data_IF_121797850851
#
_entry.id   IF_121797850851
#
_cell.length_a   1.000
_cell.length_b   1.000
_cell.length_c   1.000
_cell.angle_alpha   90.00
_cell.angle_beta   90.00
_cell.angle_gamma   90.00
#
_symmetry.space_group_name_H-M   'P 1'
#
loop_
_entity.id
_entity.type
_entity.pdbx_description
1 polymer ?
#
# COMPACT_ATOMS: atom_id res chain seq x y z
N UNK A 1 -12.04 -13.91 -11.94
CA UNK A 1 -12.18 -12.77 -13.26
C UNK A 1 -13.28 -12.45 -12.87
N UNK A 2 -13.82 -11.09 -13.10
CA UNK A 2 -14.72 -10.32 -13.30
C UNK A 2 -14.80 -10.14 -14.70
N UNK A 3 -15.49 -10.71 -15.53
CA UNK A 3 -15.85 -10.29 -16.90
C UNK A 3 -16.31 -8.74 -17.15
N UNK A 4 -16.03 -7.76 -16.86
CA UNK A 4 -16.96 -6.53 -17.01
C UNK A 4 -16.73 -5.76 -18.39
N UNK A 5 -18.40 -6.57 -18.79
CA UNK A 5 -19.10 -6.19 -20.34
C UNK A 5 -19.29 -4.96 -20.56
N UNK A 6 -18.82 -3.72 -19.74
CA UNK A 6 -19.31 -2.46 -19.96
C UNK A 6 -17.49 -1.75 -19.41
N UNK A 7 -16.71 -1.14 -20.36
CA UNK A 7 -15.57 -0.38 -20.26
C UNK A 7 -15.78 0.24 -19.79
N UNK A 8 -16.57 1.27 -19.48
CA UNK A 8 -16.77 2.49 -19.17
C UNK A 8 -16.83 2.45 -17.47
N UNK A 9 -17.74 1.19 -17.22
CA UNK A 9 -17.53 0.61 -15.58
C UNK A 9 -16.72 0.01 -14.76
N UNK A 10 -15.62 -0.85 -16.08
CA UNK A 10 -14.53 -1.62 -15.68
C UNK A 10 -13.41 -0.22 -15.45
N UNK A 11 -13.65 0.65 -16.34
CA UNK A 11 -12.41 1.80 -15.57
C UNK A 11 -12.17 2.49 -14.89
N UNK A 12 -13.74 2.88 -14.17
CA UNK A 12 -14.25 3.45 -13.21
C UNK A 12 -13.77 2.84 -11.84
N UNK A 13 -14.33 1.60 -12.29
CA UNK A 13 -13.85 0.31 -10.85
C UNK A 13 -12.65 0.45 -10.82
N UNK A 14 -11.67 0.57 -11.79
CA UNK A 14 -9.94 0.39 -11.76
C UNK A 14 -9.77 1.50 -11.29
N UNK A 15 -9.96 2.53 -11.57
CA UNK A 15 -9.74 3.97 -11.13
C UNK A 15 -9.75 4.17 -9.27
N UNK A 16 -10.98 3.72 -8.93
CA UNK A 16 -11.52 3.58 -7.67
C UNK A 16 -10.64 3.09 -6.67
N UNK A 17 -9.86 1.68 -7.02
CA UNK A 17 -8.91 1.25 -6.84
C UNK A 17 -9.63 -0.19 -5.78
N UNK A 18 -10.87 -0.53 -6.58
CA UNK A 18 -11.83 -1.47 -6.06
C UNK A 18 -11.12 -2.84 -6.57
N UNK A 19 -11.05 -2.86 -8.39
CA UNK A 19 -10.22 -3.74 -8.71
C UNK A 19 -9.27 -4.12 -9.55
N UNK A 20 -8.85 -4.92 -9.96
CA UNK A 20 -7.51 -5.24 -10.83
C UNK A 20 -8.12 -5.02 -12.32
N UNK A 21 -7.83 -4.63 -13.42
CA UNK A 21 -8.39 -4.47 -14.73
C UNK A 21 -6.94 -5.26 -15.22
N UNK A 22 -7.23 -5.88 -16.48
CA UNK A 22 -6.39 -6.28 -17.42
C UNK A 22 -6.98 -5.74 -18.90
N UNK A 23 -5.72 -4.49 -19.43
CA UNK A 23 -5.99 -3.99 -20.83
C UNK A 23 -5.02 -3.66 -21.21
N UNK A 24 -4.95 -3.66 -23.10
CA UNK A 24 -3.50 -3.48 -23.47
C UNK A 24 -3.18 -2.24 -22.78
N UNK A 25 -1.98 -1.96 -23.21
CA UNK A 25 -1.02 -0.94 -23.11
C UNK A 25 -1.43 0.07 -23.61
N UNK A 26 -1.74 0.15 -25.43
CA UNK A 26 -2.34 1.20 -26.15
C UNK A 26 -3.18 2.06 -25.19
N UNK A 27 -4.11 1.34 -25.01
CA UNK A 27 -5.36 2.13 -24.50
C UNK A 27 -5.41 2.41 -22.74
N UNK A 28 -4.46 1.81 -22.06
CA UNK A 28 -4.10 2.11 -20.92
C UNK A 28 -3.42 3.59 -20.51
N UNK A 29 -2.50 3.39 -21.52
CA UNK A 29 -1.54 4.34 -21.31
C UNK A 29 -2.21 6.11 -20.90
N UNK A 30 -3.04 6.68 -21.91
CA UNK A 30 -3.83 7.09 -22.43
C UNK A 30 -4.68 7.63 -21.16
N UNK A 31 -5.49 7.19 -20.87
CA UNK A 31 -6.67 7.00 -19.95
C UNK A 31 -6.01 7.39 -18.76
N UNK A 32 -4.75 6.49 -18.23
CA UNK A 32 -4.17 6.98 -17.01
C UNK A 32 -3.40 8.65 -17.54
N UNK A 33 -3.11 8.81 -18.33
CA UNK A 33 -2.79 10.52 -18.64
C UNK A 33 -3.89 11.43 -18.16
N UNK A 34 -5.12 11.12 -18.64
CA UNK A 34 -6.54 11.83 -18.96
C UNK A 34 -6.59 12.17 -17.43
N UNK A 35 -6.47 10.92 -16.39
CA UNK A 35 -6.87 10.93 -14.83
C UNK A 35 -5.83 11.84 -14.35
N UNK A 36 -4.73 11.19 -14.72
CA UNK A 36 -3.42 12.19 -14.09
C UNK A 36 -3.74 13.87 -14.69
N UNK A 37 -4.26 14.41 -15.73
CA UNK A 37 -4.57 15.30 -16.00
C UNK A 37 -5.43 15.96 -15.28
N UNK A 38 -6.57 15.56 -15.15
CA UNK A 38 -7.33 15.92 -14.19
C UNK A 38 -7.66 16.07 -12.29
N UNK A 39 -6.89 14.83 -12.06
CA UNK A 39 -6.99 14.86 -10.52
C UNK A 39 -5.68 15.55 -10.10
N UNK A 40 -4.17 15.29 -10.89
CA UNK A 40 -2.84 15.34 -10.42
C UNK A 40 -2.25 14.29 -9.52
N UNK A 41 -3.11 13.24 -9.35
CA UNK A 41 -2.76 12.42 -8.69
C UNK A 41 -2.61 11.17 -9.36
N UNK A 42 -1.52 10.13 -8.69
CA UNK A 42 -1.04 8.77 -9.84
C UNK A 42 -1.85 7.39 -8.71
N UNK A 43 -2.76 7.60 -8.92
CA UNK A 43 -3.47 6.06 -7.82
C UNK A 43 -3.33 4.77 -8.60
N UNK A 44 -3.40 4.56 -9.53
CA UNK A 44 -3.31 3.64 -10.46
C UNK A 44 -1.95 3.46 -11.23
N UNK A 45 -1.80 2.23 -10.84
CA UNK A 45 0.16 2.07 -11.56
C UNK A 45 0.29 1.06 -12.85
N UNK A 46 0.85 1.35 -13.73
CA UNK A 46 0.92 -0.06 -14.40
C UNK A 46 2.15 -0.94 -14.30
N UNK A 47 1.82 -2.20 -14.22
CA UNK A 47 2.61 -3.68 -13.43
C UNK A 47 3.67 -3.51 -14.71
N UNK A 48 5.17 -3.44 -14.67
CA UNK A 48 6.01 -3.66 -15.50
C UNK A 48 6.04 -4.62 -16.64
N UNK A 49 5.55 -5.71 -16.25
CA UNK A 49 5.67 -6.37 -16.88
C UNK A 49 3.90 -7.15 -17.87
N UNK A 50 3.78 -6.79 -19.01
CA UNK A 50 2.84 -7.45 -19.75
C UNK A 50 2.27 -9.17 -19.58
N UNK A 51 1.21 -9.35 -19.03
CA UNK A 51 0.80 -10.89 -18.59
C UNK A 51 0.53 -10.90 -19.73
N UNK A 52 -0.07 -10.53 -21.32
CA UNK A 52 -0.56 -10.51 -22.46
C UNK A 52 0.76 -9.97 -23.52
N UNK A 53 0.35 -11.04 -24.38
CA UNK A 53 1.53 -10.24 -25.31
C UNK A 53 1.85 -9.22 -26.15
N UNK A 54 2.65 -8.65 -26.93
CA UNK A 54 2.83 -7.74 -27.78
C UNK A 54 1.16 -7.70 -28.55
N UNK A 55 0.42 -6.11 -28.48
CA UNK A 55 -1.01 -6.13 -28.71
C UNK A 55 -0.24 -5.05 -30.18
N UNK A 56 -0.46 -5.53 -31.51
CA UNK A 56 -0.73 -4.89 -32.45
C UNK A 56 -1.64 -4.18 -33.00
N UNK A 57 -1.43 -2.90 -33.25
CA UNK A 57 -2.77 -2.28 -33.44
C UNK A 57 -2.61 -2.26 -35.34
N UNK A 58 -3.52 -2.84 -35.84
CA UNK A 58 -3.61 -2.30 -37.68
C UNK A 58 -4.76 -2.15 -38.18
N UNK A 59 -4.41 -1.34 -39.45
CA UNK A 59 -5.21 -1.12 -40.15
C UNK A 59 -6.51 -1.92 -41.20
N UNK A 60 -7.59 -1.70 -41.07
CA UNK A 60 -8.40 -2.92 -41.90
C UNK A 60 -8.80 -2.36 -42.81
N UNK A 61 -8.46 -2.97 -43.93
CA UNK A 61 -8.89 -2.39 -45.74
C UNK A 61 -9.85 -3.12 -46.18
N UNK A 62 -10.77 -2.73 -46.69
CA UNK A 62 -12.04 -3.84 -47.67
C UNK A 62 -10.86 -4.70 -48.78
N UNK A 63 -11.26 -5.74 -49.07
CA UNK A 63 -10.43 -6.67 -50.13
C UNK A 63 -10.45 -5.69 -51.79
N UNK A 64 -9.58 -6.39 -51.91
CA UNK A 64 -9.20 -5.54 -53.10
C UNK A 64 -9.06 -3.76 -53.62
N UNK A 65 -9.12 -3.66 -52.40
CA UNK A 65 -9.00 -1.74 -52.71
C UNK A 65 -6.91 -1.63 -52.91
N UNK A 66 -7.38 -0.66 -53.84
CA UNK A 66 -5.89 -0.25 -54.58
C UNK A 66 -4.85 0.67 -53.14
N UNK A 67 -6.21 1.52 -51.93
CA UNK A 67 -5.72 1.74 -51.64
C UNK A 67 -4.93 1.55 -50.41
N UNK A 68 -4.25 -0.16 -50.29
CA UNK A 68 -3.82 -0.85 -49.29
C UNK A 68 -2.49 -0.58 -49.02
N UNK A 69 -2.02 -0.60 -50.60
CA UNK A 69 -0.78 -0.65 -51.16
C UNK A 69 -0.14 0.64 -51.04
N UNK A 70 -0.81 1.90 -51.29
CA UNK A 70 -0.14 3.33 -50.63
C UNK A 70 0.16 3.36 -49.32
N UNK A 71 -1.39 3.73 -48.45
CA UNK A 71 -1.39 3.93 -47.25
C UNK A 71 -0.47 2.59 -46.46
N UNK A 72 -0.02 1.58 -46.82
CA UNK A 72 0.67 0.63 -46.50
C UNK A 72 2.74 1.37 -46.55
N UNK A 73 2.79 2.10 -47.53
CA UNK A 73 4.02 2.20 -47.85
C UNK A 73 4.03 3.74 -47.04
N UNK A 74 3.06 4.67 -47.03
CA UNK A 74 3.00 6.20 -45.98
C UNK A 74 3.20 5.44 -44.88
N UNK A 75 2.61 4.67 -44.03
CA UNK A 75 2.67 4.08 -42.69
C UNK A 75 4.14 3.62 -42.39
N UNK A 76 5.06 2.28 -43.23
CA UNK A 76 6.38 2.35 -43.01
C UNK A 76 6.92 3.14 -43.12
N UNK A 77 7.07 4.41 -44.06
CA UNK A 77 7.73 5.67 -44.03
C UNK A 77 7.61 6.38 -42.67
N UNK A 78 5.95 6.67 -42.18
CA UNK A 78 6.05 6.96 -40.77
C UNK A 78 6.10 6.43 -39.92
N UNK A 79 6.58 5.28 -39.89
CA UNK A 79 7.24 4.39 -38.97
C UNK A 79 8.91 4.92 -38.35
N UNK A 80 9.41 4.52 -39.97
CA UNK A 80 10.72 4.73 -39.88
C UNK A 80 11.43 6.36 -39.85
N UNK A 81 10.65 6.94 -39.88
CA UNK A 81 11.27 8.62 -39.51
C UNK A 81 10.71 8.65 -37.99
N UNK A 82 10.11 7.67 -37.25
CA UNK A 82 9.90 7.99 -36.15
C UNK A 82 8.13 9.27 -35.85
N UNK A 83 7.88 9.41 -36.70
CA UNK A 83 6.76 10.32 -36.56
C UNK A 83 6.15 10.11 -35.76
N UNK A 84 5.40 8.03 -35.93
CA UNK A 84 4.38 7.86 -35.40
C UNK A 84 4.66 7.46 -33.72
N UNK A 85 5.77 7.04 -33.63
CA UNK A 85 6.23 7.33 -32.10
C UNK A 85 6.31 8.76 -31.64
N UNK A 86 6.90 9.17 -32.29
CA UNK A 86 6.38 10.96 -31.40
C UNK A 86 5.35 11.57 -31.29
N UNK A 87 3.96 11.17 -32.19
CA UNK A 87 3.05 11.29 -31.41
C UNK A 87 2.23 10.63 -30.78
N UNK A 88 3.06 9.46 -30.14
CA UNK A 88 2.49 8.79 -29.71
C UNK A 88 2.36 9.09 -28.09
N UNK A 89 4.37 9.30 -28.38
CA UNK A 89 4.96 9.82 -27.01
C UNK A 89 4.03 11.33 -26.94
N UNK A 90 3.75 12.26 -26.97
CA UNK A 90 3.24 13.27 -27.40
C UNK A 90 1.58 13.45 -26.37
N UNK A 91 0.87 12.29 -26.83
CA UNK A 91 -0.30 11.90 -26.40
C UNK A 91 -0.06 11.66 -24.60
N UNK A 92 1.05 10.88 -24.43
CA UNK A 92 1.39 9.94 -22.91
C UNK A 92 2.22 10.78 -22.49
N UNK A 93 3.07 12.11 -22.76
CA UNK A 93 3.82 12.67 -22.37
C UNK A 93 3.73 13.47 -20.97
N UNK A 94 2.62 13.79 -20.37
CA UNK A 94 2.41 14.24 -19.29
C UNK A 94 2.27 13.22 -18.01
N UNK A 95 1.90 12.02 -18.04
CA UNK A 95 1.66 11.28 -17.07
C UNK A 95 2.94 10.08 -17.15
N UNK A 96 4.12 10.50 -17.47
CA UNK A 96 5.66 9.46 -17.56
C UNK A 96 5.91 9.24 -15.88
N UNK A 97 5.54 10.24 -14.68
CA UNK A 97 5.64 9.94 -13.21
C UNK A 97 4.60 8.82 -13.02
N UNK A 98 3.40 8.69 -13.70
CA UNK A 98 2.60 7.33 -13.21
C UNK A 98 3.04 6.38 -13.93
N UNK A 99 3.79 6.29 -15.51
CA UNK A 99 4.21 5.27 -15.85
C UNK A 99 5.69 4.50 -15.45
N UNK A 100 6.15 5.02 -13.75
CA UNK A 100 7.38 4.59 -13.49
C UNK A 100 6.71 3.35 -13.21
N UNK A 101 7.32 2.17 -13.58
CA UNK A 101 7.00 0.48 -12.68
C UNK A 101 7.58 1.25 -10.96
N UNK A 102 6.30 0.14 -10.39
CA UNK A 102 6.37 0.52 -8.98
C UNK A 102 7.69 0.05 -8.23
N UNK A 103 8.35 -0.56 -9.37
CA UNK A 103 10.06 -1.25 -8.99
C UNK A 103 10.72 0.23 -9.43
N UNK A 104 10.15 1.08 -9.54
CA UNK A 104 11.15 2.71 -9.14
C UNK A 104 11.23 3.37 -7.94
N UNK A 105 9.81 3.19 -7.41
CA UNK A 105 9.39 3.51 -5.89
C UNK A 105 9.87 2.25 -4.96
N UNK A 106 10.20 0.67 -5.46
CA UNK A 106 10.09 0.08 -4.38
C UNK A 106 11.55 -0.50 -4.82
N UNK A 107 12.56 0.03 -5.38
CA UNK A 107 13.75 -0.70 -6.48
C UNK A 107 14.71 0.42 -6.45
N UNK A 108 14.64 1.75 -6.13
CA UNK A 108 15.40 2.19 -5.75
C UNK A 108 15.52 2.16 -3.82
N UNK A 109 17.33 1.55 -3.77
CA UNK A 109 17.24 1.27 -2.54
C UNK A 109 16.90 2.56 -1.79
N UNK A 110 15.98 3.14 -1.32
CA UNK A 110 15.83 4.15 -0.25
C UNK A 110 14.85 3.11 0.31
N UNK A 111 14.85 2.31 1.54
CA UNK A 111 14.55 1.53 2.84
C UNK A 111 13.62 2.74 2.71
N UNK A 112 12.58 2.79 2.87
CA UNK A 112 11.96 4.07 3.51
C UNK A 112 12.34 4.40 4.56
N UNK A 113 13.02 5.93 5.05
CA UNK A 113 13.59 6.25 6.30
C UNK A 113 12.84 5.61 7.55
N UNK A 114 13.70 4.93 8.69
CA UNK A 114 12.98 4.47 9.69
C UNK A 114 12.01 5.62 10.26
N UNK A 115 11.04 5.44 9.81
CA UNK A 115 9.77 6.61 10.19
C UNK A 115 9.68 6.12 11.87
N UNK A 116 9.29 7.18 12.82
CA UNK A 116 8.56 6.62 13.86
C UNK A 116 7.70 6.22 14.38
N UNK A 117 6.78 5.71 13.09
CA UNK A 117 5.60 5.30 13.11
C UNK A 117 5.93 3.35 13.42
N UNK A 118 6.98 3.02 12.76
CA UNK A 118 7.00 1.34 12.40
C UNK A 118 7.50 1.39 14.01
N UNK A 119 8.03 2.12 15.31
CA UNK A 119 8.32 1.78 16.42
C UNK A 119 7.41 2.07 17.41
N UNK A 120 5.85 2.46 16.84
CA UNK A 120 4.73 2.71 17.57
C UNK A 120 4.28 0.97 18.92
N UNK A 121 4.95 -0.08 17.89
CA UNK A 121 4.82 -1.13 18.62
C UNK A 121 5.88 -1.28 19.94
N UNK A 122 7.00 -1.03 20.01
CA UNK A 122 8.15 -1.03 20.72
C UNK A 122 7.78 0.14 21.78
N UNK A 123 7.71 1.20 21.58
CA UNK A 123 6.69 2.43 22.77
C UNK A 123 6.24 1.72 23.54
N UNK A 124 5.12 1.11 22.60
CA UNK A 124 3.49 0.72 23.26
C UNK A 124 4.08 -0.42 24.12
N UNK A 125 4.94 -1.47 24.10
CA UNK A 125 5.22 -2.73 25.00
C UNK A 125 5.81 -1.76 26.45
N UNK A 126 6.60 -1.12 25.64
CA UNK A 126 7.82 -0.61 27.19
C UNK A 126 6.98 0.16 28.39
N UNK A 127 6.02 0.78 27.67
CA UNK A 127 4.98 1.88 28.64
C UNK A 127 4.20 0.68 29.16
N UNK A 128 3.37 -0.27 28.40
CA UNK A 128 2.93 -1.47 29.16
C UNK A 128 3.91 -2.45 30.12
N UNK A 129 4.91 -2.57 29.87
CA UNK A 129 5.53 -3.37 30.93
C UNK A 129 6.12 -2.32 32.21
N UNK A 130 6.89 -1.23 32.23
CA UNK A 130 5.98 -0.11 33.39
C UNK A 130 5.26 0.28 34.02
N UNK A 131 3.96 0.43 33.80
CA UNK A 131 2.82 0.23 34.41
C UNK A 131 2.51 -0.79 35.17
N UNK A 132 2.57 -2.01 34.04
CA UNK A 132 2.72 -3.51 34.72
C UNK A 132 3.64 -3.92 36.26
N UNK A 133 4.73 -3.09 36.11
CA UNK A 133 5.99 -3.18 36.69
C UNK A 133 5.43 -2.46 38.06
N UNK A 134 5.21 -1.33 37.73
CA UNK A 134 4.33 -0.10 38.71
C UNK A 134 3.46 -1.02 39.70
N UNK A 135 2.18 -1.55 39.12
CA UNK A 135 1.14 -1.93 39.83
C UNK A 135 1.57 -3.01 40.73
N UNK A 136 2.34 -4.18 40.49
CA UNK A 136 2.97 -5.07 40.86
C UNK A 136 3.70 -4.80 41.96
N UNK A 137 4.68 -3.66 42.39
CA UNK A 137 5.54 -3.21 43.12
C UNK A 137 3.68 -2.44 43.89
N UNK A 138 3.18 -1.86 43.54
CA UNK A 138 2.33 -0.85 44.37
C UNK A 138 1.33 -2.14 45.42
N UNK A 139 1.41 -3.37 44.99
CA UNK A 139 0.12 -4.37 45.49
C UNK A 139 0.97 -5.63 46.35
N UNK A 140 2.77 -5.77 46.18
CA UNK A 140 3.46 -5.91 46.82
C UNK A 140 3.82 -4.99 48.39
N UNK A 141 3.91 -3.74 48.05
CA UNK A 141 3.61 -3.15 49.34
C UNK A 141 2.49 -3.12 50.25
N UNK A 142 1.15 -3.62 49.77
CA UNK A 142 0.04 -3.39 50.18
C UNK A 142 -0.21 -4.53 51.01
N UNK A 143 0.31 -5.45 50.31
CA UNK A 143 0.39 -6.93 50.65
C UNK A 143 1.11 -6.68 51.88
N UNK A 144 2.45 -6.30 52.02
CA UNK A 144 3.46 -6.45 52.88
C UNK A 144 3.24 -5.76 54.21
N UNK A 145 2.49 -4.39 53.93
CA UNK A 145 1.89 -3.60 55.10
C UNK A 145 0.49 -3.93 56.00
N UNK A 146 0.02 -4.70 55.12
CA UNK A 146 -1.12 -5.56 55.62
C UNK A 146 -0.86 -6.52 56.63
N UNK A 147 -0.14 -7.31 56.07
CA UNK A 147 0.64 -8.57 56.32
C UNK A 147 1.85 -8.06 57.82
N UNK A 148 2.05 -6.90 57.63
CA UNK A 148 3.01 -6.51 59.01
C UNK A 148 1.82 -6.45 60.06
N UNK A 149 0.76 -5.49 59.64
CA UNK A 149 -0.36 -5.00 60.85
C UNK A 149 -0.98 -5.81 61.19
N UNK A 150 -1.36 -7.15 60.57
CA UNK A 150 -1.49 -8.49 61.02
C UNK A 150 -1.36 -9.22 61.77
N UNK A 151 0.10 -9.21 61.99
CA UNK A 151 1.40 -9.87 62.53
C UNK A 151 1.57 -8.94 63.51
N UNK A 152 1.60 -7.28 64.26
CA UNK A 152 1.24 -6.91 64.86
C UNK A 152 0.31 -7.46 65.54
N UNK A 153 -0.95 -7.20 65.14
CA UNK A 153 -2.15 -7.92 66.11
C UNK A 153 -2.31 -9.09 66.53
N UNK A 154 -1.60 -9.73 65.83
CA UNK A 154 -1.37 -11.15 66.58
C UNK A 154 0.19 -11.05 67.73
N UNK A 155 0.67 -10.96 67.69
CA UNK A 155 1.58 -10.63 68.94
C UNK A 155 0.85 -10.33 69.87
N UNK A 156 0.10 -8.95 70.05
CA UNK A 156 -0.61 -8.55 70.91
C UNK A 156 -1.44 -9.71 71.92
N UNK A 157 -2.11 -9.90 70.71
CA UNK A 157 -3.15 -11.47 71.88
C UNK A 157 -2.13 -12.23 72.42
N UNK A 158 -0.61 -12.82 71.71
CA UNK A 158 -0.06 -13.53 72.24
C UNK A 158 0.37 -13.22 74.12
N UNK A 159 0.86 -12.16 73.47
CA UNK A 159 1.29 -11.24 74.80
C UNK A 159 0.28 -11.46 76.21
N UNK A 160 -0.96 -10.94 75.91
CA UNK A 160 -2.32 -10.69 77.07
C UNK A 160 -2.16 -12.23 77.50
N UNK A 161 -2.28 -13.75 76.67
CA UNK A 161 -2.33 -14.91 76.91
C UNK A 161 -1.20 -15.18 77.87
N UNK A 162 -0.06 -15.00 77.47
CA UNK A 162 0.69 -14.86 78.88
C UNK A 162 0.93 -13.78 79.46
N UNK A 163 0.61 -13.19 79.82
CA UNK A 163 0.42 -12.50 81.23
C UNK A 163 -1.18 -12.61 82.19
N UNK A 164 -1.95 -13.49 81.59
CA UNK A 164 -2.71 -14.41 82.63
C UNK A 164 -2.54 -15.25 82.88
N UNK A 165 -1.40 -15.90 82.41
CA UNK A 165 -0.76 -17.51 82.96
C UNK A 165 -0.19 -17.36 84.30
N UNK A 166 0.95 -16.32 85.05
CA UNK A 166 0.85 -16.25 86.00
C UNK A 166 0.23 -16.51 87.44
N UNK A 167 0.37 -16.76 88.51
CA UNK A 167 -0.41 -17.40 89.31
C UNK A 167 -0.63 -16.64 90.70
#
# INVERSE_FOLDING_TARGET
MVLITNQMKGISDTLAGVVAGAASTSSLVPVLNLDFSMDGVCDTYKISQGFLGPTSLSLAFPKGSPLKARVNTVILRLKEFGILEHLALQEVSNATECLKPVSSTLGTGVLRPLEIGDFQGIFSIYIGGMLVALLTFLAELVINTVKEKYRSSLKESQTVDNLNICP
#
